data_IF_206509166753
#
_entry.id   IF_206509166753
#
_cell.length_a   1.000
_cell.length_b   1.000
_cell.length_c   1.000
_cell.angle_alpha   90.00
_cell.angle_beta   90.00
_cell.angle_gamma   90.00
#
_symmetry.space_group_name_H-M   'P 1'
#
loop_
_entity.id
_entity.type
_entity.pdbx_description
1 polymer ?
#
# COMPACT_ATOMS: atom_id res chain seq x y z
N UNK A 1 12.36 -19.00 -12.63
CA UNK A 1 12.70 -17.60 -12.67
C UNK A 1 11.71 -16.77 -11.34
N UNK A 2 12.27 -15.92 -11.16
CA UNK A 2 11.05 -14.63 -10.94
C UNK A 2 10.11 -14.15 -11.50
N UNK A 3 9.04 -14.05 -11.74
CA UNK A 3 7.70 -12.68 -12.44
C UNK A 3 7.58 -11.56 -12.00
N UNK A 4 7.34 -10.65 -12.25
CA UNK A 4 6.38 -9.55 -11.27
C UNK A 4 5.07 -10.03 -11.23
N UNK A 5 4.48 -9.93 -9.90
CA UNK A 5 2.97 -9.81 -9.79
C UNK A 5 2.46 -8.80 -10.09
N UNK A 6 2.65 -7.60 -9.86
CA UNK A 6 1.75 -6.44 -9.96
C UNK A 6 2.58 -4.75 -9.99
N UNK A 7 2.34 -4.22 -10.95
CA UNK A 7 2.93 -3.18 -10.87
C UNK A 7 2.17 -1.68 -10.38
N UNK A 8 2.31 -1.04 -9.09
CA UNK A 8 1.30 -0.14 -8.37
C UNK A 8 2.41 1.25 -8.89
N UNK A 9 1.44 1.85 -9.53
CA UNK A 9 1.84 3.80 -9.40
C UNK A 9 1.05 4.10 -8.51
N UNK A 10 2.16 5.65 -7.88
CA UNK A 10 1.50 6.04 -6.98
C UNK A 10 2.10 7.62 -6.87
N UNK A 11 1.33 9.01 -6.40
CA UNK A 11 1.25 9.97 -6.85
C UNK A 11 2.10 10.90 -5.81
N UNK A 12 2.73 9.76 -4.87
CA UNK A 12 3.19 10.22 -3.94
C UNK A 12 4.67 9.70 -3.38
N UNK A 13 5.83 10.13 -3.00
CA UNK A 13 6.96 9.09 -2.39
C UNK A 13 6.74 8.39 -1.90
N UNK A 14 6.67 7.03 -1.74
CA UNK A 14 6.95 6.39 -0.76
C UNK A 14 8.71 5.78 -0.11
N UNK A 15 8.62 5.85 1.30
CA UNK A 15 10.02 5.56 1.91
C UNK A 15 10.11 3.79 2.65
N UNK A 16 8.75 3.86 2.91
CA UNK A 16 8.07 1.96 3.47
C UNK A 16 7.77 1.64 2.93
N UNK A 17 7.76 -0.15 2.91
CA UNK A 17 6.73 -0.82 2.04
C UNK A 17 6.72 -2.12 3.65
N UNK A 18 5.57 -2.01 3.95
CA UNK A 18 5.03 -3.41 4.79
C UNK A 18 4.05 -4.27 4.13
N UNK A 19 4.48 -5.21 4.36
CA UNK A 19 3.31 -6.26 3.54
C UNK A 19 3.25 -7.50 4.68
N UNK A 20 2.01 -8.03 4.48
CA UNK A 20 1.20 -8.85 5.59
C UNK A 20 0.87 -9.93 4.66
N UNK A 21 1.14 -11.21 4.69
CA UNK A 21 1.36 -12.47 3.91
C UNK A 21 -0.16 -13.09 4.07
N UNK A 22 0.08 -13.39 5.50
CA UNK A 22 -1.46 -13.75 6.21
C UNK A 22 -2.76 -13.23 5.36
N UNK A 23 -2.91 -11.88 5.71
CA UNK A 23 -3.80 -11.16 4.77
C UNK A 23 -3.28 -11.09 3.45
N UNK A 24 -2.45 -11.07 2.95
CA UNK A 24 -2.37 -10.73 1.11
C UNK A 24 -2.52 -9.03 1.29
N UNK A 25 -2.08 -8.80 1.98
CA UNK A 25 -2.06 -7.04 1.70
C UNK A 25 -1.19 -6.21 1.97
N UNK A 26 -0.92 -5.15 0.91
CA UNK A 26 0.15 -4.49 1.08
C UNK A 26 0.39 -3.10 1.47
N UNK A 27 0.98 -2.64 2.48
CA UNK A 27 0.82 -1.16 2.97
C UNK A 27 1.81 -0.42 2.57
N UNK A 28 1.21 1.08 2.40
CA UNK A 28 2.38 2.06 1.86
C UNK A 28 2.19 3.01 2.43
N UNK A 29 2.97 3.33 3.09
CA UNK A 29 3.02 4.45 3.57
C UNK A 29 3.34 5.79 2.72
N UNK A 30 2.90 6.87 2.48
CA UNK A 30 2.92 8.07 1.69
C UNK A 30 2.94 9.31 2.17
N UNK A 31 4.63 10.28 1.78
CA UNK A 31 5.30 11.57 2.71
C UNK A 31 3.82 12.67 2.49
N UNK A 32 3.01 12.27 1.91
CA UNK A 32 1.77 12.90 2.02
C UNK A 32 0.99 12.65 3.23
N UNK A 33 1.34 12.23 4.25
CA UNK A 33 0.46 11.43 5.45
C UNK A 33 -0.60 10.51 5.78
N UNK A 34 -0.80 9.69 4.42
CA UNK A 34 -1.74 8.43 4.33
C UNK A 34 -0.89 7.39 3.96
N UNK A 35 -1.33 6.22 4.67
CA UNK A 35 -1.27 4.91 4.32
C UNK A 35 -2.01 4.10 3.22
N UNK A 36 -2.19 4.08 2.13
CA UNK A 36 -2.71 3.03 1.18
C UNK A 36 -2.82 1.21 1.49
N UNK A 37 -3.43 0.70 1.42
CA UNK A 37 -3.50 -0.18 1.11
C UNK A 37 -3.91 -0.88 -0.13
N UNK A 38 -3.17 -1.85 -0.50
CA UNK A 38 -3.55 -3.29 -1.78
C UNK A 38 -3.57 -4.37 -1.29
N UNK A 39 -4.19 -5.17 -2.59
CA UNK A 39 -4.62 -6.22 -2.76
C UNK A 39 -2.96 -6.87 -3.02
N UNK A 40 -2.34 -8.12 -3.56
CA UNK A 40 -1.34 -8.70 -3.92
C UNK A 40 -1.09 -8.83 -5.67
N UNK A 41 -2.45 -8.21 -5.99
CA UNK A 41 -2.68 -7.98 -7.37
C UNK A 41 -2.34 -6.27 -7.50
N UNK A 42 -2.36 -5.96 -6.69
CA UNK A 42 -1.73 -4.52 -6.84
C UNK A 42 -3.14 -3.21 -6.77
N UNK A 43 -4.22 -3.91 -6.85
CA UNK A 43 -5.79 -3.14 -6.78
C UNK A 43 -5.78 -2.39 -5.10
N UNK A 44 -5.83 -1.25 -5.52
CA UNK A 44 -5.97 -0.52 -3.83
C UNK A 44 -7.47 -0.58 -3.28
N UNK A 45 -7.35 -0.98 -2.07
CA UNK A 45 -7.98 -1.56 -1.08
C UNK A 45 -8.50 -0.79 -0.32
N UNK A 46 -7.91 0.38 0.03
CA UNK A 46 -8.33 1.39 1.08
C UNK A 46 -7.11 2.54 1.66
N UNK A 47 -7.51 3.91 2.40
CA UNK A 47 -7.06 4.73 2.59
C UNK A 47 -7.04 5.03 3.89
N UNK A 48 -5.63 4.61 4.62
CA UNK A 48 -6.17 4.74 6.22
C UNK A 48 -5.72 6.41 6.00
N UNK A 49 -6.47 7.36 6.94
CA UNK A 49 -5.77 8.97 7.29
C UNK A 49 -5.15 8.50 8.49
N UNK A 50 -4.15 9.76 8.99
CA UNK A 50 -3.32 9.66 10.06
C UNK A 50 -4.62 10.18 11.50
N UNK A 51 -5.26 10.72 11.02
CA UNK A 51 -6.31 11.14 12.28
C UNK A 51 -7.55 9.85 12.54
N UNK A 52 -7.32 9.58 13.64
CA UNK A 52 -8.38 8.96 14.61
C UNK A 52 -10.03 9.36 14.20
N UNK A 53 -10.00 10.47 14.15
CA UNK A 53 -11.46 11.28 13.86
C UNK A 53 -12.05 10.49 12.36
N UNK A 54 -12.97 9.38 12.42
CA UNK A 54 -13.77 9.50 11.50
C UNK A 54 -14.91 8.96 12.62
#
# INVERSE_FOLDING_TARGET
MRSPIATIRTDSAINRINVCVGQKIIALPHDNRQVRLFDMSGVRLARLPRSSRQ
#
